data_IF_966238785673
#
_entry.id   IF_966238785673
#
_cell.length_a   1.000
_cell.length_b   1.000
_cell.length_c   1.000
_cell.angle_alpha   90.00
_cell.angle_beta   90.00
_cell.angle_gamma   90.00
#
_symmetry.space_group_name_H-M   'P 1'
#
loop_
_entity.id
_entity.type
_entity.pdbx_description
1 polymer ?
#
# COMPACT_ATOMS: atom_id res chain seq x y z
N UNK A 1 -2.63 1.54 3.43
CA UNK A 1 -1.73 0.58 3.57
C UNK A 1 -1.21 1.07 5.39
N UNK A 2 -0.68 2.61 5.73
CA UNK A 2 0.00 3.05 6.72
C UNK A 2 -1.21 2.83 8.20
N UNK A 3 -2.35 2.85 7.65
CA UNK A 3 -3.40 1.98 9.42
C UNK A 3 -3.90 1.06 9.86
N UNK A 4 -3.28 -0.06 8.40
CA UNK A 4 -3.66 -1.45 8.09
C UNK A 4 -2.73 -2.17 8.98
N UNK A 5 -2.77 -2.41 10.47
CA UNK A 5 -1.81 -3.04 11.51
C UNK A 5 -1.57 -4.10 10.65
N UNK A 6 -2.54 -5.57 10.20
CA UNK A 6 -1.88 -6.92 9.73
C UNK A 6 -0.98 -6.44 8.30
N UNK A 7 -1.63 -5.28 7.83
CA UNK A 7 -0.74 -4.79 6.41
C UNK A 7 0.67 -4.68 6.61
N UNK A 8 0.92 -4.15 7.44
CA UNK A 8 2.05 -3.52 8.03
C UNK A 8 3.04 -4.39 8.88
N UNK A 9 2.10 -5.71 9.50
CA UNK A 9 3.10 -6.46 10.36
C UNK A 9 3.37 -7.68 9.29
N UNK A 10 2.75 -7.71 7.63
CA UNK A 10 3.17 -8.51 6.23
C UNK A 10 4.60 -7.83 5.82
N UNK A 11 4.58 -6.67 6.13
CA UNK A 11 5.77 -6.15 5.09
C UNK A 11 6.86 -6.72 5.79
N UNK A 12 8.08 -6.87 6.82
CA UNK A 12 9.13 -7.12 6.49
C UNK A 12 8.87 -8.36 6.08
N UNK A 13 7.69 -9.81 6.29
CA UNK A 13 7.93 -10.66 5.58
C UNK A 13 8.19 -10.80 4.13
N UNK A 14 7.59 -9.85 3.56
CA UNK A 14 7.40 -9.23 1.97
C UNK A 14 8.82 -8.95 1.55
N UNK A 15 9.24 -8.30 1.99
CA UNK A 15 10.34 -7.58 1.85
C UNK A 15 11.75 -8.99 2.06
N UNK A 16 11.93 -9.81 3.04
CA UNK A 16 12.35 -11.38 3.10
C UNK A 16 12.54 -12.35 2.18
N UNK A 17 11.03 -11.87 1.33
CA UNK A 17 10.50 -13.04 0.29
C UNK A 17 11.28 -12.55 -0.67
N UNK A 18 10.71 -11.19 -1.28
CA UNK A 18 11.53 -10.46 -2.68
C UNK A 18 12.83 -11.04 -2.60
N UNK A 19 13.59 -10.66 -1.50
CA UNK A 19 15.32 -10.83 -1.49
C UNK A 19 15.69 -12.38 -1.63
N UNK A 20 14.83 -13.60 -1.17
CA UNK A 20 14.94 -14.79 -1.08
C UNK A 20 14.89 -15.37 -2.79
N UNK A 21 13.68 -14.56 -3.65
CA UNK A 21 13.15 -15.19 -4.49
C UNK A 21 13.28 -14.26 -6.06
N UNK A 22 13.89 -12.97 -5.44
CA UNK A 22 13.78 -12.21 -6.68
C UNK A 22 14.58 -12.70 -7.73
N UNK A 23 15.95 -13.70 -7.93
CA UNK A 23 16.46 -14.20 -8.80
C UNK A 23 15.57 -16.02 -9.40
N UNK A 24 14.29 -15.87 -8.95
CA UNK A 24 13.36 -17.16 -9.15
C UNK A 24 12.13 -16.38 -10.11
N UNK A 25 12.86 -14.79 -10.18
CA UNK A 25 11.61 -14.03 -10.92
C UNK A 25 10.21 -13.72 -9.94
N UNK A 26 10.58 -13.84 -8.75
CA UNK A 26 9.30 -13.01 -7.81
C UNK A 26 9.32 -11.58 -7.83
N UNK A 27 8.33 -11.00 -7.59
CA UNK A 27 8.22 -9.57 -8.04
C UNK A 27 7.31 -8.86 -6.82
N UNK A 28 7.84 -8.80 -5.69
CA UNK A 28 5.98 -7.97 -4.59
C UNK A 28 5.98 -6.24 -5.31
N UNK A 29 4.46 -5.58 -4.95
CA UNK A 29 3.78 -4.89 -5.16
C UNK A 29 3.02 -5.37 -4.22
N UNK A 30 2.97 -3.55 -3.48
CA UNK A 30 2.00 -2.74 -2.55
C UNK A 30 1.05 -2.24 -3.34
N UNK A 31 0.08 -1.73 -2.65
CA UNK A 31 -1.20 -1.08 -3.16
C UNK A 31 -1.54 -0.07 -1.94
N UNK A 32 -1.71 0.18 -1.43
CA UNK A 32 -1.99 1.68 -1.02
C UNK A 32 -3.59 2.01 -0.87
N UNK A 33 -3.99 1.11 -0.49
CA UNK A 33 -5.13 1.75 -0.59
C UNK A 33 -5.87 2.45 0.58
N UNK A 34 -6.87 3.72 0.48
CA UNK A 34 -7.58 4.21 1.03
C UNK A 34 -7.24 4.98 2.02
N UNK A 35 -5.99 5.81 1.64
CA UNK A 35 -5.12 6.75 2.26
C UNK A 35 -5.88 7.78 2.43
N UNK A 36 -6.00 8.72 3.56
CA UNK A 36 -6.81 9.76 4.27
C UNK A 36 -6.10 10.87 3.81
N UNK A 37 -6.15 11.28 2.59
CA UNK A 37 -5.66 12.79 2.50
C UNK A 37 -6.64 13.66 1.39
N UNK A 38 -6.73 14.90 1.15
CA UNK A 38 -7.61 15.69 0.20
C UNK A 38 -7.13 15.47 -1.58
N UNK A 39 -5.57 15.16 -1.32
CA UNK A 39 -5.22 15.33 -2.37
C UNK A 39 -4.53 13.81 -3.11
N UNK A 40 -4.06 13.79 -4.36
CA UNK A 40 -3.19 12.40 -4.59
C UNK A 40 -2.01 12.44 -4.49
N UNK A 41 -1.37 13.66 -4.88
CA UNK A 41 0.20 14.22 -4.01
C UNK A 41 0.50 14.38 -2.62
N UNK A 42 -0.49 14.57 -1.97
CA UNK A 42 -0.21 14.83 -0.71
C UNK A 42 -0.40 13.24 -0.10
N UNK A 43 -1.54 12.30 -0.34
CA UNK A 43 -1.50 11.06 -0.12
C UNK A 43 -0.35 10.45 -0.57
N UNK A 44 0.37 10.86 -1.34
CA UNK A 44 1.96 9.71 -1.92
C UNK A 44 2.95 10.31 -1.17
N UNK A 45 2.77 11.87 -0.95
CA UNK A 45 3.96 12.57 0.08
C UNK A 45 4.40 11.78 1.42
N UNK A 46 2.72 12.10 1.53
CA UNK A 46 2.72 11.34 3.50
C UNK A 46 2.76 9.71 3.46
N UNK A 47 2.50 8.96 2.81
CA UNK A 47 2.47 7.72 2.35
C UNK A 47 4.28 7.39 1.91
N UNK A 48 5.02 8.26 1.36
CA UNK A 48 6.79 8.15 0.99
C UNK A 48 6.98 8.43 2.20
N UNK A 49 6.66 9.21 3.15
CA UNK A 49 7.32 10.44 4.58
C UNK A 49 7.39 8.55 5.24
N UNK A 50 6.16 8.31 5.50
CA UNK A 50 6.00 7.07 6.45
C UNK A 50 6.86 5.68 6.06
N UNK A 51 7.23 5.59 4.95
CA UNK A 51 7.69 3.94 4.56
C UNK A 51 9.46 4.78 4.93
N UNK A 52 9.77 5.61 4.53
CA UNK A 52 11.37 5.77 4.76
C UNK A 52 11.05 6.38 6.32
N UNK A 53 10.22 6.34 6.53
CA UNK A 53 10.73 6.30 8.85
C UNK A 53 10.17 5.16 8.91
N UNK A 54 9.38 4.48 8.77
CA UNK A 54 8.84 2.83 9.10
C UNK A 54 9.54 1.62 8.11
N UNK A 55 10.07 1.81 7.35
CA UNK A 55 10.41 0.74 6.57
C UNK A 55 12.07 1.31 5.56
N UNK A 56 13.05 1.61 6.05
CA UNK A 56 14.00 1.72 5.54
C UNK A 56 14.76 0.32 4.85
N UNK A 57 14.16 -0.41 4.75
CA UNK A 57 14.69 -1.61 4.15
C UNK A 57 13.51 -1.96 3.29
N UNK A 58 12.66 -1.18 2.96
CA UNK A 58 11.69 -1.90 1.77
C UNK A 58 12.46 -2.21 0.63
N UNK A 59 12.50 -2.46 -0.13
CA UNK A 59 12.79 -3.41 -1.77
C UNK A 59 11.55 -3.28 -2.47
N UNK A 60 10.45 -3.05 -2.41
CA UNK A 60 9.73 -3.48 -3.41
C UNK A 60 8.70 -2.01 -3.72
N UNK A 61 7.77 -1.70 -4.43
CA UNK A 61 7.08 -0.93 -5.07
C UNK A 61 5.87 -0.86 -4.60
N UNK A 62 5.69 0.51 -3.92
CA UNK A 62 3.96 0.50 -3.13
C UNK A 62 3.41 1.61 -4.31
N UNK A 63 2.22 1.62 -4.75
CA UNK A 63 1.07 2.33 -5.41
C UNK A 63 0.53 2.36 -4.85
N UNK A 64 0.13 3.75 -4.82
CA UNK A 64 -1.42 4.47 -4.22
C UNK A 64 -2.75 4.30 -4.67
N UNK A 65 -3.91 3.65 -4.28
CA UNK A 65 -4.92 3.55 -4.84
C UNK A 65 -5.87 5.23 -5.23
N UNK A 66 -4.98 6.19 -4.58
CA UNK A 66 -5.65 7.59 -4.69
C UNK A 66 -6.57 7.94 -6.16
N UNK A 67 -7.78 7.86 -5.57
CA UNK A 67 -8.87 8.00 -7.19
C UNK A 67 -9.14 9.44 -6.66
N UNK A 68 -8.36 10.13 -7.63
CA UNK A 68 -9.46 11.79 -7.62
C UNK A 68 -10.51 12.06 -7.91
N UNK A 69 -11.22 11.15 -8.02
CA UNK A 69 -12.76 10.96 -7.72
C UNK A 69 -13.51 10.09 -6.69
N UNK A 70 -14.40 11.04 -5.74
CA UNK A 70 -15.21 9.80 -4.85
C UNK A 70 -15.43 8.55 -5.79
N UNK A 71 -14.75 7.68 -6.09
CA UNK A 71 -15.46 6.11 -6.35
C UNK A 71 -16.69 6.04 -4.98
N UNK A 72 -17.51 6.24 -5.57
CA UNK A 72 -18.65 5.76 -4.54
C UNK A 72 -18.64 4.43 -4.76
N UNK A 73 -18.69 4.06 -3.49
CA UNK A 73 -18.38 1.80 -2.80
C UNK A 73 -19.76 2.40 -3.16
N UNK A 74 -20.19 1.19 -4.76
CA UNK A 74 -21.30 0.74 -4.76
C UNK A 74 -22.20 0.40 -3.82
N UNK A 75 -22.93 0.96 -3.31
CA UNK A 75 -23.42 0.02 -2.16
C UNK A 75 -24.69 -0.89 -2.75
N UNK A 76 -23.72 -2.29 -2.75
CA UNK A 76 -24.88 -3.51 -3.17
C UNK A 76 -25.74 -3.29 -2.15
N UNK A 77 -27.05 -2.87 -1.98
CA UNK A 77 -28.12 -3.32 -1.08
C UNK A 77 -28.56 -5.01 -1.02
N UNK A 78 -28.13 -4.98 -0.03
CA UNK A 78 -28.84 -6.20 0.52
C UNK A 78 -30.25 -6.14 0.15
N UNK A 79 -30.71 -7.17 -1.26
CA UNK A 79 -32.22 -7.12 -0.91
C UNK A 79 -32.42 -8.36 -0.82
N UNK A 80 -33.51 -8.89 -0.13
CA UNK A 80 -33.87 -9.68 1.16
C UNK A 80 -34.99 -10.34 -0.21
#
# INVERSE_FOLDING_TARGET
LTWCSPCVAAMPHLVQMQEQYKDNGLEVFGLAASEHTPTAEEARTELDAWLIDKFPNLNYRIASDYAGEKAQRPTFGEKS
#
